data_IF_396416651054
#
_entry.id   IF_396416651054
#
_cell.length_a   1.000
_cell.length_b   1.000
_cell.length_c   1.000
_cell.angle_alpha   90.00
_cell.angle_beta   90.00
_cell.angle_gamma   90.00
#
_symmetry.space_group_name_H-M   'P 1'
#
loop_
_entity.id
_entity.type
_entity.pdbx_description
1 polymer ?
#
# COMPACT_ATOMS: atom_id res chain seq x y z
N UNK A 1 6.65 -22.25 3.03
CA UNK A 1 6.20 -21.24 2.95
C UNK A 1 7.25 -19.83 2.53
N UNK A 2 7.97 -20.43 2.42
CA UNK A 2 9.08 -19.20 2.40
C UNK A 2 9.76 -18.62 1.03
N UNK A 3 9.38 -19.30 -0.05
CA UNK A 3 9.63 -19.02 -1.52
C UNK A 3 9.16 -17.52 -1.92
N UNK A 4 7.84 -17.20 -1.71
CA UNK A 4 7.17 -16.44 -2.26
C UNK A 4 8.13 -14.89 -1.44
N UNK A 5 8.73 -14.77 -1.04
CA UNK A 5 9.12 -13.86 -0.31
C UNK A 5 10.39 -13.60 -1.03
N UNK A 6 10.90 -14.29 -1.53
CA UNK A 6 12.05 -14.28 -2.03
C UNK A 6 12.10 -14.10 -3.62
N UNK A 7 10.82 -14.39 -4.31
CA UNK A 7 10.47 -14.69 -5.64
C UNK A 7 10.33 -12.96 -5.37
N UNK A 8 9.51 -12.27 -4.96
CA UNK A 8 9.19 -10.61 -4.98
C UNK A 8 10.54 -9.94 -4.64
N UNK A 9 11.34 -10.56 -3.72
CA UNK A 9 12.69 -9.53 -3.99
C UNK A 9 13.65 -9.57 -5.28
N UNK A 10 13.26 -10.71 -5.92
CA UNK A 10 14.24 -11.05 -6.99
C UNK A 10 13.38 -9.77 -8.17
N UNK A 11 12.22 -9.95 -8.37
CA UNK A 11 11.33 -8.98 -9.65
C UNK A 11 11.52 -7.54 -9.31
N UNK A 12 12.14 -6.94 -7.99
CA UNK A 12 12.52 -5.82 -7.96
C UNK A 12 13.75 -5.25 -8.78
N UNK A 13 14.50 -6.05 -8.59
CA UNK A 13 15.97 -6.08 -8.98
C UNK A 13 16.26 -5.89 -10.70
N UNK A 14 15.27 -6.23 -11.58
CA UNK A 14 15.37 -5.68 -13.18
C UNK A 14 15.77 -4.20 -12.83
N UNK A 15 16.88 -4.00 -13.63
CA UNK A 15 17.05 -2.81 -13.76
C UNK A 15 17.00 -2.41 -15.24
N UNK A 16 15.99 -1.95 -15.38
CA UNK A 16 15.17 -1.71 -16.81
C UNK A 16 16.13 -0.81 -17.28
N UNK A 17 16.85 0.05 -16.84
CA UNK A 17 17.64 1.05 -17.22
C UNK A 17 18.52 0.80 -19.04
N UNK A 18 19.03 -0.23 -19.23
CA UNK A 18 19.35 -0.83 -20.58
C UNK A 18 18.45 -0.60 -21.87
N UNK A 19 16.84 -1.11 -21.29
CA UNK A 19 15.98 -1.48 -22.30
C UNK A 19 15.14 -0.25 -22.22
N UNK A 20 15.70 1.25 -22.05
CA UNK A 20 14.39 2.14 -22.03
C UNK A 20 14.99 3.44 -22.61
N UNK A 21 13.90 3.41 -24.15
CA UNK A 21 14.40 4.87 -24.71
C UNK A 21 14.79 6.01 -24.38
N UNK A 22 16.11 6.52 -25.29
CA UNK A 22 16.42 8.12 -24.53
C UNK A 22 14.95 8.53 -24.65
N UNK A 23 14.84 9.57 -23.18
CA UNK A 23 13.35 10.88 -23.25
C UNK A 23 13.03 10.16 -22.63
N UNK A 24 12.37 8.67 -22.13
CA UNK A 24 11.66 8.33 -21.26
C UNK A 24 12.12 8.54 -19.93
N UNK A 25 11.68 9.46 -19.05
CA UNK A 25 11.79 9.41 -17.39
C UNK A 25 11.27 8.54 -16.95
N UNK A 26 11.74 7.40 -16.17
CA UNK A 26 11.50 6.13 -15.32
C UNK A 26 10.82 6.70 -14.15
N UNK A 27 10.14 6.92 -13.63
CA UNK A 27 9.45 7.35 -12.44
C UNK A 27 9.20 6.29 -11.22
N UNK A 28 9.90 5.52 -10.45
CA UNK A 28 9.79 4.43 -9.36
C UNK A 28 9.12 5.25 -8.11
N UNK A 29 7.70 5.59 -8.07
CA UNK A 29 7.47 6.49 -7.24
C UNK A 29 7.03 5.33 -5.95
N UNK A 30 7.29 4.21 -5.80
CA UNK A 30 7.40 3.06 -4.93
C UNK A 30 8.36 2.24 -4.54
N UNK A 31 9.48 2.83 -4.48
CA UNK A 31 10.76 2.47 -4.78
C UNK A 31 11.47 3.14 -3.17
N UNK A 32 10.77 4.01 -2.99
CA UNK A 32 10.97 4.92 -1.91
C UNK A 32 10.75 3.86 -0.86
N UNK A 33 11.59 3.73 1.08
CA UNK A 33 11.18 2.89 1.77
C UNK A 33 9.32 3.43 2.22
N UNK A 34 8.65 2.66 2.36
CA UNK A 34 7.17 3.47 2.70
C UNK A 34 7.13 3.91 4.18
N UNK A 35 6.66 5.01 5.17
CA UNK A 35 6.91 5.19 5.90
C UNK A 35 5.56 4.22 6.88
N UNK A 36 6.19 3.82 7.81
CA UNK A 36 5.18 2.60 8.41
C UNK A 36 4.85 3.46 9.51
N UNK A 37 3.39 3.19 9.58
CA UNK A 37 2.63 3.23 10.75
C UNK A 37 2.15 2.67 11.89
N UNK A 38 2.22 2.84 12.89
CA UNK A 38 1.78 1.75 13.91
C UNK A 38 0.70 1.90 15.01
N UNK A 39 -0.90 1.72 14.79
CA UNK A 39 -2.04 2.12 15.31
C UNK A 39 -1.97 0.73 16.55
N UNK A 40 -2.11 1.20 17.68
CA UNK A 40 -3.13 0.36 18.58
C UNK A 40 -4.38 0.07 18.60
N UNK A 41 -4.95 -1.04 18.49
CA UNK A 41 -6.23 -1.66 18.24
C UNK A 41 -6.44 -2.56 19.67
N UNK A 42 -7.52 -2.19 20.26
CA UNK A 42 -8.11 -3.62 21.01
C UNK A 42 -8.52 -4.74 19.97
N UNK A 43 -8.76 -5.86 20.51
CA UNK A 43 -9.01 -6.86 20.03
C UNK A 43 -10.20 -7.07 19.29
N UNK A 44 -11.59 -6.17 19.85
CA UNK A 44 -12.44 -5.90 18.97
C UNK A 44 -12.35 -5.34 17.64
N UNK A 45 -11.63 -4.07 17.12
CA UNK A 45 -11.33 -3.10 16.94
C UNK A 45 -10.91 -4.24 15.68
N UNK A 46 -9.63 -4.59 16.13
CA UNK A 46 -9.07 -5.26 14.77
C UNK A 46 -9.58 -6.65 14.08
N UNK A 47 -10.82 -7.21 14.69
CA UNK A 47 -11.85 -7.98 14.83
C UNK A 47 -12.35 -7.56 13.78
N UNK A 48 -13.24 -6.54 13.98
CA UNK A 48 -14.35 -5.56 13.00
C UNK A 48 -14.10 -5.03 12.11
N UNK A 49 -11.99 -4.56 11.92
CA UNK A 49 -11.65 -4.17 10.13
C UNK A 49 -10.91 -5.12 9.88
N UNK A 50 -10.94 -6.53 10.40
CA UNK A 50 -10.79 -8.08 9.58
C UNK A 50 -11.84 -8.48 8.64
N UNK A 51 -12.71 -8.25 9.56
CA UNK A 51 -14.16 -8.93 8.95
C UNK A 51 -15.00 -7.97 8.10
N UNK A 52 -14.42 -6.75 8.06
CA UNK A 52 -15.20 -5.59 7.04
C UNK A 52 -13.86 -6.01 5.64
N UNK A 53 -12.18 -6.18 5.88
CA UNK A 53 -11.38 -6.04 5.02
C UNK A 53 -11.86 -7.68 3.96
N UNK A 54 -12.29 -8.93 4.73
CA UNK A 54 -12.52 -10.29 4.14
C UNK A 54 -13.95 -9.70 3.14
N UNK A 55 -14.55 -9.08 3.47
CA UNK A 55 -16.00 -8.96 3.15
C UNK A 55 -15.12 -8.07 1.69
N UNK A 56 -14.80 -7.25 1.39
CA UNK A 56 -14.04 -6.32 -0.22
C UNK A 56 -12.90 -7.17 -0.02
N UNK A 57 -12.41 -8.52 -0.16
CA UNK A 57 -11.18 -9.46 -0.51
C UNK A 57 -9.96 -8.56 -0.36
N UNK A 58 -9.52 -7.39 0.44
CA UNK A 58 -8.36 -6.46 0.82
C UNK A 58 -7.51 -7.13 1.95
N UNK A 59 -5.79 -6.91 2.05
CA UNK A 59 -5.56 -6.56 3.08
C UNK A 59 -6.28 -5.74 4.25
N UNK A 60 -6.41 -5.76 5.57
CA UNK A 60 -6.54 -5.00 6.60
C UNK A 60 -5.60 -3.78 6.60
N UNK A 61 -4.45 -3.74 6.14
CA UNK A 61 -3.73 -2.52 5.96
C UNK A 61 -3.90 -1.81 4.78
N UNK A 62 -4.54 -2.12 3.72
CA UNK A 62 -5.05 -1.81 2.54
C UNK A 62 -6.23 -0.97 2.70
N UNK A 63 -7.23 -1.76 3.39
CA UNK A 63 -8.46 -1.18 3.72
C UNK A 63 -8.17 0.17 4.57
N UNK A 64 -7.34 -0.14 5.31
CA UNK A 64 -7.35 1.38 6.72
C UNK A 64 -6.42 1.91 5.91
N UNK A 65 -5.81 2.15 4.86
CA UNK A 65 -5.30 2.76 4.15
C UNK A 65 -6.24 3.71 3.18
N UNK A 66 -7.56 3.19 2.50
CA UNK A 66 -8.40 3.34 1.40
C UNK A 66 -8.82 4.49 2.44
N UNK A 67 -9.52 3.90 3.38
CA UNK A 67 -10.31 4.72 4.16
C UNK A 67 -9.77 6.18 5.42
N UNK A 68 -8.67 5.78 5.54
CA UNK A 68 -7.84 7.25 5.99
C UNK A 68 -7.86 8.29 4.81
N UNK A 69 -7.19 7.89 3.94
CA UNK A 69 -7.20 8.67 2.63
C UNK A 69 -8.87 9.32 2.13
N UNK A 70 -9.48 8.25 2.01
CA UNK A 70 -11.09 8.68 1.60
C UNK A 70 -11.76 9.96 2.90
N UNK A 71 -11.35 9.84 4.13
CA UNK A 71 -11.78 10.36 5.24
C UNK A 71 -11.16 12.21 4.92
N UNK A 72 -9.68 11.78 4.74
CA UNK A 72 -9.16 13.40 4.85
C UNK A 72 -9.83 13.96 3.30
N UNK A 73 -9.69 13.38 1.97
CA UNK A 73 -9.97 13.88 1.26
C UNK A 73 -11.62 14.61 1.06
N UNK A 74 -12.59 13.60 2.26
CA UNK A 74 -13.75 14.55 2.44
C UNK A 74 -14.07 16.09 3.53
N UNK A 75 -12.52 15.63 4.45
CA UNK A 75 -12.69 16.87 4.88
C UNK A 75 -11.95 18.12 3.95
N UNK A 76 -10.94 17.88 3.38
CA UNK A 76 -10.59 19.04 2.53
C UNK A 76 -11.78 19.54 1.34
N UNK A 77 -12.15 18.61 0.77
CA UNK A 77 -13.47 19.36 -0.26
C UNK A 77 -14.59 19.61 0.59
N UNK A 78 -15.03 19.42 2.54
CA UNK A 78 -15.92 19.87 2.52
C UNK A 78 -15.63 21.17 3.72
N UNK A 79 -14.29 21.45 3.47
CA UNK A 79 -13.94 23.03 4.27
C UNK A 79 -13.74 23.48 2.89
N UNK A 80 -14.14 23.84 1.81
CA UNK A 80 -14.22 24.47 0.54
C UNK A 80 -15.54 24.98 0.49
#
# INVERSE_FOLDING_TARGET
MLHVAEEGAAAEQHDLADTVPAGVTVARPNLTRPTVVSVRLSADEHARLQRAAAKEHLPVSTLIRIWALDRLRAEEEGAS
#
